data_IF_569997139904
#
_entry.id   IF_569997139904
#
_cell.length_a   1.000
_cell.length_b   1.000
_cell.length_c   1.000
_cell.angle_alpha   90.00
_cell.angle_beta   90.00
_cell.angle_gamma   90.00
#
_symmetry.space_group_name_H-M   'P 1'
#
loop_
_entity.id
_entity.type
_entity.pdbx_description
1 polymer ?
#
# COMPACT_ATOMS: atom_id res chain seq x y z
N UNK A 1 -23.66 8.37 -4.79
CA UNK A 1 -23.01 9.63 -5.00
C UNK A 1 -22.24 10.11 -6.14
N UNK A 2 -22.98 10.42 -7.39
CA UNK A 2 -22.11 10.96 -8.53
C UNK A 2 -20.93 11.97 -7.94
N UNK A 3 -19.42 11.27 -8.21
CA UNK A 3 -18.54 12.26 -8.18
C UNK A 3 -18.13 12.75 -9.37
N UNK A 4 -18.10 13.84 -9.91
CA UNK A 4 -17.83 14.40 -11.12
C UNK A 4 -16.45 14.53 -10.90
N UNK A 5 -16.17 13.02 -11.51
CA UNK A 5 -14.47 12.49 -11.43
C UNK A 5 -13.91 13.52 -12.80
N UNK A 6 -14.64 14.13 -13.33
CA UNK A 6 -14.27 14.98 -14.94
C UNK A 6 -13.65 16.15 -14.52
N UNK A 7 -13.98 17.23 -13.92
CA UNK A 7 -13.24 18.37 -13.33
C UNK A 7 -11.84 18.17 -13.14
N UNK A 8 -10.80 18.75 -13.42
CA UNK A 8 -9.45 18.87 -12.60
C UNK A 8 -9.55 19.65 -11.74
N UNK A 9 -10.10 20.52 -12.08
CA UNK A 9 -10.54 21.79 -10.51
C UNK A 9 -11.20 21.01 -9.08
N UNK A 10 -11.91 19.91 -9.05
CA UNK A 10 -12.41 19.45 -8.09
C UNK A 10 -11.06 18.73 -7.71
N UNK A 11 -10.48 17.64 -8.50
CA UNK A 11 -9.33 16.94 -8.21
C UNK A 11 -8.29 17.92 -7.33
N UNK A 12 -8.06 18.63 -8.36
CA UNK A 12 -7.06 19.42 -7.46
C UNK A 12 -7.49 20.34 -6.27
N UNK A 13 -8.94 20.55 -6.08
CA UNK A 13 -9.18 21.00 -4.38
C UNK A 13 -9.19 19.83 -3.66
N UNK A 14 -9.13 18.59 -4.32
CA UNK A 14 -8.89 16.92 -3.16
C UNK A 14 -7.09 17.14 -2.71
N UNK A 15 -6.62 17.26 -3.83
CA UNK A 15 -4.96 17.93 -3.63
C UNK A 15 -4.62 18.88 -2.95
N UNK A 16 -5.45 19.63 -2.54
CA UNK A 16 -5.39 20.82 -1.69
C UNK A 16 -5.41 19.85 -0.44
N UNK A 17 -6.80 19.91 0.22
CA UNK A 17 -6.84 19.19 1.02
C UNK A 17 -5.85 18.23 1.86
N UNK A 18 -5.67 17.52 0.92
CA UNK A 18 -4.26 16.04 1.03
C UNK A 18 -3.33 17.19 1.99
N UNK A 19 -2.57 18.09 0.78
CA UNK A 19 -1.43 18.97 1.57
C UNK A 19 -1.52 19.82 2.74
N UNK A 20 -2.66 20.27 3.21
CA UNK A 20 -3.35 21.11 4.31
C UNK A 20 -3.23 20.10 5.42
N UNK A 21 -3.27 18.48 5.19
CA UNK A 21 -3.60 17.60 6.37
C UNK A 21 -5.26 17.50 6.69
N UNK A 22 -6.10 17.85 5.93
CA UNK A 22 -7.53 18.28 6.30
C UNK A 22 -7.93 17.05 5.40
N UNK A 23 -7.80 15.70 4.99
CA UNK A 23 -8.44 14.92 4.17
C UNK A 23 -8.76 13.19 4.81
N UNK A 24 -9.07 12.58 3.95
CA UNK A 24 -9.97 11.61 4.26
C UNK A 24 -9.42 10.10 3.26
N UNK A 25 -10.18 9.31 3.55
CA UNK A 25 -9.56 8.31 2.51
C UNK A 25 -9.90 8.50 0.93
N UNK A 26 -11.67 8.87 0.73
CA UNK A 26 -11.66 9.27 -0.47
C UNK A 26 -11.01 10.31 -1.51
N UNK A 27 -10.90 11.37 -0.58
CA UNK A 27 -9.67 11.99 -1.35
C UNK A 27 -8.84 11.10 -1.65
N UNK A 28 -7.90 10.58 -1.81
CA UNK A 28 -6.82 9.79 -1.82
C UNK A 28 -7.30 8.94 -3.23
N UNK A 29 -8.17 8.05 -2.84
CA UNK A 29 -9.25 7.35 -3.47
C UNK A 29 -9.47 7.54 -5.37
N UNK A 30 -9.89 9.02 -4.95
CA UNK A 30 -10.54 9.87 -5.97
C UNK A 30 -9.76 10.55 -6.63
N UNK A 31 -8.33 10.69 -6.18
CA UNK A 31 -7.24 11.65 -6.73
C UNK A 31 -6.92 10.37 -7.58
N UNK A 32 -6.16 9.01 -7.01
CA UNK A 32 -5.60 8.14 -7.38
C UNK A 32 -6.55 7.03 -8.70
N UNK A 33 -7.78 7.68 -8.78
CA UNK A 33 -8.98 6.92 -9.72
C UNK A 33 -8.53 7.70 -10.77
N UNK A 34 -8.62 8.87 -10.66
CA UNK A 34 -8.81 10.00 -11.78
C UNK A 34 -7.33 10.04 -12.53
N UNK A 35 -6.15 9.92 -11.64
CA UNK A 35 -4.99 10.18 -12.45
C UNK A 35 -4.32 8.44 -13.23
N UNK A 36 -5.09 7.71 -12.54
CA UNK A 36 -4.49 6.25 -13.14
C UNK A 36 -5.42 6.04 -14.52
N UNK A 37 -6.65 6.90 -15.10
CA UNK A 37 -6.97 7.23 -16.01
C UNK A 37 -6.57 7.81 -17.34
N UNK A 38 -5.42 8.75 -16.74
CA UNK A 38 -5.13 9.98 -17.52
C UNK A 38 -3.57 9.78 -17.70
N UNK A 39 -2.59 9.41 -16.32
CA UNK A 39 -1.15 9.10 -16.50
C UNK A 39 -0.76 8.00 -16.94
N UNK A 40 -1.02 7.53 -18.07
CA UNK A 40 -0.86 6.24 -18.28
C UNK A 40 0.01 5.54 -18.36
N UNK A 41 1.02 5.85 -17.89
CA UNK A 41 2.63 5.30 -17.96
C UNK A 41 3.09 4.79 -16.16
N UNK A 42 2.55 5.18 -15.19
CA UNK A 42 3.25 5.55 -14.05
C UNK A 42 2.32 3.80 -13.45
N UNK A 43 2.90 2.58 -13.36
CA UNK A 43 2.63 1.22 -13.20
C UNK A 43 1.98 1.37 -11.24
N UNK A 44 2.42 2.67 -10.33
CA UNK A 44 1.95 2.42 -9.21
C UNK A 44 0.76 2.97 -9.02
N UNK A 45 -0.02 3.88 -9.94
CA UNK A 45 -0.88 4.16 -10.34
C UNK A 45 -2.53 3.68 -10.72
N UNK A 46 -2.20 2.53 -11.33
CA UNK A 46 -2.73 1.55 -11.96
C UNK A 46 -2.95 0.72 -11.28
N UNK A 47 -1.80 0.27 -10.38
CA UNK A 47 -1.64 -0.36 -9.28
C UNK A 47 -2.88 -0.44 -8.17
N UNK A 48 -2.79 1.08 -7.46
CA UNK A 48 -3.13 0.79 -6.49
C UNK A 48 -4.79 1.26 -7.41
N UNK A 49 -5.15 1.87 -7.93
CA UNK A 49 -6.08 2.09 -8.75
C UNK A 49 -7.30 0.76 -8.78
N UNK A 50 -6.08 -0.37 -8.87
CA UNK A 50 -6.91 -1.52 -9.83
C UNK A 50 -7.21 -2.48 -8.20
N UNK A 51 -6.76 -2.22 -7.32
CA UNK A 51 -6.56 -2.35 -5.98
C UNK A 51 -7.71 -2.07 -5.41
N UNK A 52 -8.35 -0.63 -5.78
CA UNK A 52 -9.22 -0.01 -5.56
C UNK A 52 -10.72 -0.75 -5.97
N UNK A 53 -10.23 -0.68 -7.49
CA UNK A 53 -11.74 -1.28 -8.37
C UNK A 53 -12.54 -2.43 -7.96
N UNK A 54 -10.93 -3.23 -7.24
CA UNK A 54 -11.28 -4.52 -7.60
C UNK A 54 -10.34 -5.30 -6.69
N UNK A 55 -10.90 -5.75 -5.20
CA UNK A 55 -10.13 -6.04 -4.18
C UNK A 55 -9.58 -7.58 -4.54
N UNK A 56 -10.41 -7.91 -5.24
CA UNK A 56 -9.68 -9.71 -6.01
C UNK A 56 -9.11 -9.26 -7.65
N UNK A 57 -7.79 -9.83 -7.53
CA UNK A 57 -7.52 -9.56 -9.04
C UNK A 57 -6.40 -10.72 -8.85
N UNK A 58 -6.08 -11.23 -10.45
CA UNK A 58 -5.18 -11.91 -10.88
C UNK A 58 -3.79 -11.51 -11.50
N UNK A 59 -3.74 -10.22 -11.58
CA UNK A 59 -2.68 -9.51 -12.81
C UNK A 59 -2.50 -8.36 -12.32
N UNK A 60 -1.67 -7.89 -12.90
CA UNK A 60 -0.67 -6.49 -12.61
C UNK A 60 1.15 -6.73 -11.48
N UNK A 61 1.40 -5.80 -11.57
CA UNK A 61 2.77 -5.32 -11.07
C UNK A 61 3.13 -6.56 -9.64
N UNK A 62 2.58 -6.29 -8.94
CA UNK A 62 2.20 -6.99 -7.60
C UNK A 62 2.08 -8.51 -7.76
N UNK A 63 1.05 -8.62 -8.43
CA UNK A 63 0.68 -9.91 -8.91
C UNK A 63 2.45 -11.30 -9.62
N UNK A 64 2.53 -9.78 -10.28
CA UNK A 64 4.23 -10.55 -11.31
C UNK A 64 5.37 -10.66 -9.84
N UNK A 65 5.47 -10.04 -9.00
CA UNK A 65 6.25 -9.85 -8.70
C UNK A 65 6.32 -10.88 -7.41
N UNK A 66 5.11 -11.12 -6.77
CA UNK A 66 4.69 -12.35 -6.07
C UNK A 66 4.30 -13.55 -6.56
N UNK A 67 4.45 -13.76 -7.64
CA UNK A 67 4.43 -15.07 -8.73
C UNK A 67 5.96 -15.23 -8.86
N UNK A 68 6.40 -14.54 -9.47
CA UNK A 68 8.13 -14.63 -9.29
C UNK A 68 9.02 -15.01 -7.82
N UNK A 69 8.35 -14.32 -7.07
CA UNK A 69 8.78 -14.62 -5.22
C UNK A 69 8.56 -16.05 -5.19
N UNK A 70 7.26 -16.63 -5.45
CA UNK A 70 6.39 -18.28 -5.03
C UNK A 70 7.18 -18.84 -6.27
N UNK A 71 7.76 -18.95 -7.41
CA UNK A 71 8.32 -19.58 -8.02
C UNK A 71 9.63 -19.82 -7.50
N UNK A 72 10.10 -19.01 -7.32
CA UNK A 72 11.61 -18.93 -6.65
C UNK A 72 11.88 -19.62 -5.40
N UNK A 73 10.82 -19.35 -4.52
CA UNK A 73 10.76 -19.91 -2.88
C UNK A 73 10.01 -21.74 -3.31
N UNK A 74 9.73 -22.03 -4.37
CA UNK A 74 8.98 -23.29 -4.84
C UNK A 74 9.96 -24.45 -5.25
N UNK A 75 10.89 -23.24 -6.11
CA UNK A 75 12.26 -24.18 -6.74
C UNK A 75 13.08 -24.02 -5.51
N UNK A 76 13.19 -23.69 -5.01
CA UNK A 76 14.46 -23.71 -3.27
C UNK A 76 13.80 -24.36 -2.10
N UNK A 77 12.24 -25.00 -2.39
CA UNK A 77 12.10 -25.34 -0.71
C UNK A 77 13.04 -26.62 -0.35
N UNK A 78 13.42 -27.29 -1.20
CA UNK A 78 13.94 -28.41 -0.20
C UNK A 78 15.62 -28.12 -0.04
N UNK A 79 16.06 -27.41 -0.60
CA UNK A 79 17.04 -26.88 -0.10
C UNK A 79 17.64 -25.43 0.92
N UNK A 80 16.65 -24.86 0.80
CA UNK A 80 17.25 -22.96 1.72
C UNK A 80 16.38 -23.04 2.99
N UNK A 81 17.18 -22.68 4.09
CA UNK A 81 16.96 -22.54 5.72
C UNK A 81 15.29 -21.41 5.18
N UNK A 82 14.57 -21.71 5.66
CA UNK A 82 13.64 -20.67 5.95
C UNK A 82 14.19 -19.08 6.37
N UNK A 83 14.80 -18.93 7.00
CA UNK A 83 14.94 -17.92 7.40
C UNK A 83 15.98 -16.91 6.38
N UNK A 84 16.63 -17.59 5.55
CA UNK A 84 17.34 -16.96 4.47
C UNK A 84 16.38 -16.71 3.16
N UNK A 85 15.59 -17.34 3.13
CA UNK A 85 14.60 -16.89 2.24
C UNK A 85 13.39 -15.90 2.73
N UNK A 86 13.49 -15.63 3.91
CA UNK A 86 12.93 -14.69 4.19
C UNK A 86 13.48 -13.13 4.04
N UNK A 87 15.11 -13.45 4.71
CA UNK A 87 16.06 -12.18 4.25
C UNK A 87 15.95 -11.61 3.00
N UNK A 88 15.86 -13.07 2.11
CA UNK A 88 16.13 -12.70 0.45
C UNK A 88 15.07 -11.92 -0.24
N UNK A 89 13.85 -12.47 0.32
CA UNK A 89 12.55 -12.20 -0.19
C UNK A 89 12.12 -10.57 0.36
N UNK A 90 12.40 -10.41 1.43
CA UNK A 90 12.62 -8.56 2.10
C UNK A 90 13.06 -7.54 1.75
N UNK A 91 14.80 -8.12 1.13
CA UNK A 91 15.15 -7.02 0.29
C UNK A 91 14.70 -6.88 -1.41
N UNK A 92 13.77 -7.94 -1.72
CA UNK A 92 12.73 -7.49 -2.88
C UNK A 92 11.54 -6.61 -2.48
N UNK A 93 11.15 -6.50 -1.34
CA UNK A 93 10.00 -5.74 -1.01
C UNK A 93 9.87 -4.73 -1.72
N UNK A 94 8.75 -4.24 -2.26
CA UNK A 94 8.36 -2.87 -3.01
C UNK A 94 8.52 -1.98 -1.62
N UNK A 95 9.06 -1.09 -1.88
CA UNK A 95 8.93 0.42 -0.89
C UNK A 95 7.98 1.44 -1.49
N UNK A 96 7.00 1.45 -0.54
CA UNK A 96 5.95 1.81 -0.13
C UNK A 96 6.21 3.93 -0.55
N UNK A 97 7.38 4.07 0.31
CA UNK A 97 7.94 5.36 -0.29
C UNK A 97 8.37 5.53 -1.88
N UNK A 98 8.72 4.25 -2.70
CA UNK A 98 9.05 4.40 -4.28
C UNK A 98 7.54 4.89 -4.71
N UNK A 99 6.33 4.13 -4.34
CA UNK A 99 5.05 4.23 -5.08
C UNK A 99 4.32 5.96 -4.39
N UNK A 100 5.28 6.45 -3.23
CA UNK A 100 4.55 7.95 -2.96
C UNK A 100 5.52 8.60 -3.86
N UNK A 101 6.73 8.64 -4.25
CA UNK A 101 7.47 9.02 -4.86
C UNK A 101 6.68 9.31 -6.78
N UNK A 102 6.25 8.35 -6.73
CA UNK A 102 5.43 7.63 -8.76
C UNK A 102 4.45 8.75 -8.16
N UNK A 103 3.40 9.01 -7.23
CA UNK A 103 2.28 9.47 -7.01
C UNK A 103 2.15 10.71 -7.16
N UNK A 104 3.26 11.41 -5.90
CA UNK A 104 3.89 12.69 -6.53
C UNK A 104 4.39 13.69 -7.80
N UNK A 105 5.01 12.86 -8.21
CA UNK A 105 5.60 12.77 -10.08
C UNK A 105 3.71 13.19 -10.80
N UNK A 106 3.60 11.91 -10.82
CA UNK A 106 1.82 11.78 -11.34
C UNK A 106 1.55 13.44 -10.64
N UNK A 107 0.94 13.78 -10.00
CA UNK A 107 0.38 14.98 -9.60
C UNK A 107 0.94 15.88 -10.19
N UNK A 108 2.65 16.34 -9.81
CA UNK A 108 3.37 17.71 -10.88
C UNK A 108 2.91 17.54 -12.34
N UNK A 109 3.48 16.09 -12.83
CA UNK A 109 2.86 15.75 -14.10
C UNK A 109 1.68 15.81 -14.59
N UNK A 110 0.52 15.70 -14.24
CA UNK A 110 -0.71 16.43 -14.38
C UNK A 110 -1.30 17.94 -13.74
N UNK A 111 -0.29 18.40 -13.40
CA UNK A 111 -0.40 20.42 -12.70
C UNK A 111 -1.57 20.15 -12.02
N UNK A 112 -1.76 19.29 -11.00
CA UNK A 112 -2.26 18.78 -9.72
C UNK A 112 -1.47 19.36 -8.72
N UNK A 113 -0.36 19.23 -8.93
CA UNK A 113 0.56 19.69 -7.84
C UNK A 113 1.43 20.87 -7.97
N UNK A 114 1.72 22.23 -8.11
CA UNK A 114 2.85 23.11 -8.04
C UNK A 114 4.65 23.15 -7.52
N UNK A 115 4.77 23.49 -8.24
CA UNK A 115 6.47 22.98 -7.56
C UNK A 115 6.78 23.98 -5.98
N UNK A 116 5.94 25.03 -5.58
CA UNK A 116 5.56 25.29 -4.43
C UNK A 116 5.37 24.53 -3.46
N UNK A 117 4.23 23.83 -3.57
CA UNK A 117 3.49 23.04 -2.82
C UNK A 117 3.86 21.76 -3.03
N UNK A 118 4.96 21.76 -3.72
CA UNK A 118 5.42 20.08 -2.93
C UNK A 118 6.36 19.83 -1.77
N UNK A 119 7.08 20.60 -1.00
CA UNK A 119 7.33 20.36 0.25
C UNK A 119 6.24 20.02 1.43
N UNK A 120 4.51 20.96 1.10
CA UNK A 120 3.69 20.80 1.60
C UNK A 120 3.10 19.31 1.91
N UNK A 121 3.40 18.95 0.57
CA UNK A 121 3.02 17.60 0.13
C UNK A 121 3.62 16.26 0.90
N UNK A 122 4.96 16.35 1.35
CA UNK A 122 5.60 15.58 2.14
C UNK A 122 4.72 15.21 3.27
N UNK A 123 4.37 16.46 4.22
CA UNK A 123 3.32 15.87 5.36
C UNK A 123 2.28 15.12 5.11
N UNK A 124 1.97 14.52 3.87
CA UNK A 124 0.97 13.76 3.46
C UNK A 124 1.75 12.67 3.38
N UNK A 125 3.06 12.36 3.42
CA UNK A 125 3.22 10.75 3.22
C UNK A 125 2.89 9.63 4.42
N UNK A 126 2.69 9.77 5.84
CA UNK A 126 2.43 8.88 6.19
C UNK A 126 1.00 8.40 5.83
N UNK A 127 0.11 9.43 5.59
CA UNK A 127 -1.50 9.13 5.15
C UNK A 127 -1.15 8.34 4.16
N UNK A 128 -0.47 8.75 3.14
CA UNK A 128 -0.35 7.84 1.80
C UNK A 128 -0.28 6.57 1.92
N UNK A 129 0.60 6.29 3.11
CA UNK A 129 1.48 4.84 3.62
C UNK A 129 0.32 4.01 3.97
N UNK A 130 -0.51 4.66 4.83
CA UNK A 130 -1.28 4.63 5.13
C UNK A 130 -2.84 3.90 4.51
N UNK A 131 -2.89 4.93 3.21
CA UNK A 131 -3.79 4.76 2.49
C UNK A 131 -3.17 3.34 1.77
N UNK A 132 -1.94 3.61 1.40
CA UNK A 132 -1.70 2.44 0.41
C UNK A 132 -2.00 0.63 1.26
N UNK A 133 -1.50 1.26 2.62
CA UNK A 133 -1.83 -0.13 3.39
C UNK A 133 -3.37 -0.52 3.87
N UNK A 134 -4.34 -0.05 3.44
CA UNK A 134 -5.38 0.19 3.93
C UNK A 134 -6.20 -0.84 2.22
N UNK A 135 -5.69 -0.06 1.76
CA UNK A 135 -6.10 -0.63 0.15
C UNK A 135 -5.53 -1.91 -0.26
N UNK A 136 -4.20 -2.26 0.34
CA UNK A 136 -4.08 -3.44 0.27
C UNK A 136 -4.47 -4.33 0.92
N UNK A 137 -4.70 -4.25 2.20
CA UNK A 137 -5.32 -5.19 3.58
C UNK A 137 -6.00 -5.95 2.96
N UNK A 138 -6.44 -7.67 3.44
CA UNK A 138 -7.32 -7.95 2.97
C UNK A 138 -7.60 -8.55 1.65
N UNK A 139 -7.00 -7.72 0.74
CA UNK A 139 -7.07 -8.13 -0.34
C UNK A 139 -6.16 -9.31 -1.07
N UNK A 140 -6.95 -10.20 -2.15
CA UNK A 140 -6.67 -11.28 -2.54
C UNK A 140 -5.99 -11.22 -4.16
N UNK A 141 -4.51 -11.77 -3.99
CA UNK A 141 -3.97 -11.88 -5.24
C UNK A 141 -4.23 -13.57 -6.00
N UNK A 142 -4.77 -13.48 -7.27
CA UNK A 142 -4.88 -14.96 -7.64
C UNK A 142 -4.08 -15.02 -8.06
N UNK A 143 -2.23 -15.60 -8.22
CA UNK A 143 -1.22 -15.92 -8.91
C UNK A 143 -0.73 -17.24 -9.53
N UNK A 144 -0.92 -17.71 -10.40
CA UNK A 144 -0.55 -19.14 -11.14
C UNK A 144 -1.27 -20.40 -10.89
N UNK A 145 -2.69 -19.84 -9.99
CA UNK A 145 -3.72 -20.83 -9.18
C UNK A 145 -3.10 -20.69 -7.85
N UNK A 146 -2.89 -19.84 -7.58
CA UNK A 146 -2.44 -19.87 -5.56
C UNK A 146 -3.19 -18.51 -5.11
N UNK A 147 -3.95 -18.57 -4.39
CA UNK A 147 -4.51 -17.83 -3.88
C UNK A 147 -3.92 -16.65 -2.66
N UNK A 148 -3.21 -15.84 -2.91
CA UNK A 148 -1.86 -15.02 -2.05
C UNK A 148 -3.29 -14.15 -1.05
N UNK A 149 -3.23 -14.27 0.31
CA UNK A 149 -3.67 -13.09 1.05
C UNK A 149 -3.43 -12.17 1.33
N UNK A 150 -3.17 -10.56 1.36
CA UNK A 150 -2.44 -9.94 1.56
C UNK A 150 -3.03 -8.95 2.79
N UNK A 151 -1.72 -9.19 3.98
CA UNK A 151 -2.23 -8.73 4.95
C UNK A 151 -1.25 -7.83 5.83
N UNK A 152 -1.67 -6.59 6.52
CA UNK A 152 -0.70 -5.46 7.01
C UNK A 152 -0.20 -6.67 8.54
N UNK A 153 1.23 -6.28 8.48
CA UNK A 153 2.26 -6.98 9.79
C UNK A 153 3.01 -6.04 10.44
N UNK A 154 3.72 -6.18 11.12
CA UNK A 154 4.76 -5.23 12.18
C UNK A 154 5.78 -5.76 11.65
N UNK A 155 6.90 -5.60 11.27
CA UNK A 155 8.39 -5.88 10.83
C UNK A 155 9.07 -6.51 12.17
N UNK A 156 10.32 -7.00 12.37
CA UNK A 156 11.12 -6.95 13.84
C UNK A 156 11.60 -5.64 14.28
N UNK A 157 11.78 -4.80 12.81
CA UNK A 157 12.09 -3.46 13.08
C UNK A 157 11.08 -2.38 14.14
N UNK A 158 9.70 -2.85 14.12
CA UNK A 158 8.82 -1.78 14.72
C UNK A 158 8.12 -1.62 13.45
N UNK A 159 8.69 -1.42 12.35
CA UNK A 159 8.34 -0.72 10.94
C UNK A 159 6.34 -1.54 10.70
N UNK A 160 5.35 -1.28 10.12
CA UNK A 160 4.51 -1.81 9.18
C UNK A 160 5.01 -2.25 7.31
N UNK A 161 4.24 -2.76 7.72
CA UNK A 161 4.44 -3.81 6.05
C UNK A 161 3.21 -4.73 5.56
N UNK A 162 3.41 -4.73 4.44
CA UNK A 162 2.27 -5.82 3.59
C UNK A 162 3.04 -7.68 3.97
N UNK A 163 2.45 -8.55 4.10
CA UNK A 163 2.78 -9.63 3.78
C UNK A 163 1.58 -10.36 2.87
N UNK A 164 2.35 -11.28 2.10
CA UNK A 164 1.16 -11.90 1.52
C UNK A 164 1.21 -13.41 2.55
N UNK A 165 0.21 -14.24 2.64
CA UNK A 165 0.04 -15.52 2.94
C UNK A 165 -0.63 -16.08 1.90
N UNK A 166 -0.38 -17.29 1.68
CA UNK A 166 -0.59 -18.52 0.98
C UNK A 166 -0.98 -20.15 1.55
N UNK A 167 -1.41 -20.91 0.99
CA UNK A 167 -0.95 -22.17 1.28
C UNK A 167 -0.88 -23.03 0.27
N UNK A 168 0.51 -23.63 0.08
CA UNK A 168 1.00 -24.38 -0.72
C UNK A 168 0.74 -25.62 -0.55
N UNK A 169 0.43 -26.39 -1.82
CA UNK A 169 1.16 -28.12 -1.31
C UNK A 169 2.26 -28.78 -1.99
N UNK A 170 2.55 -29.02 -1.22
CA UNK A 170 3.57 -29.85 -1.92
C UNK A 170 3.99 -31.13 -1.40
N UNK A 171 3.76 -32.51 -2.37
CA UNK A 171 4.02 -33.80 -1.98
C UNK A 171 2.31 -34.30 -0.94
N UNK A 172 1.81 -33.53 -1.84
CA UNK A 172 0.25 -33.88 -0.44
C UNK A 172 0.49 -33.35 0.94
N UNK A 173 1.02 -32.59 1.07
CA UNK A 173 1.38 -32.14 2.51
C UNK A 173 1.09 -30.29 2.09
N UNK A 174 0.28 -29.73 2.89
CA UNK A 174 -0.10 -28.44 2.82
C UNK A 174 0.40 -27.40 4.10
N UNK A 175 1.43 -26.62 3.27
CA UNK A 175 2.21 -26.01 4.16
C UNK A 175 1.97 -24.33 4.18
N UNK A 176 1.56 -23.77 5.18
CA UNK A 176 1.48 -22.16 5.14
C UNK A 176 2.53 -21.08 4.88
N UNK A 177 2.92 -20.85 4.04
CA UNK A 177 4.56 -19.51 4.15
C UNK A 177 3.39 -17.89 4.24
N UNK A 178 4.47 -17.50 4.57
CA UNK A 178 4.39 -15.74 5.24
C UNK A 178 5.36 -15.02 4.04
N UNK A 179 5.28 -14.12 3.37
CA UNK A 179 6.58 -13.70 2.48
C UNK A 179 6.23 -11.87 3.05
N UNK A 180 7.18 -11.38 2.65
CA UNK A 180 7.02 -9.55 2.97
C UNK A 180 6.76 -9.31 1.34
N UNK A 181 5.75 -8.65 0.73
CA UNK A 181 5.58 -7.91 -0.43
C UNK A 181 5.70 -6.37 -0.39
N UNK A 182 5.74 -5.43 0.80
CA UNK A 182 5.53 -4.31 0.35
C UNK A 182 6.14 -3.74 1.85
N UNK A 183 7.33 -3.24 2.03
CA UNK A 183 8.06 -2.57 2.82
C UNK A 183 7.27 -0.98 3.81
N UNK A 184 7.59 -0.46 4.56
CA UNK A 184 7.47 0.76 5.01
C UNK A 184 9.01 0.98 5.55
N UNK A 185 9.11 2.41 5.66
CA UNK A 185 10.05 3.46 7.14
C UNK A 185 8.56 3.90 8.17
N UNK A 186 7.09 3.94 7.87
CA UNK A 186 6.15 3.53 8.91
C UNK A 186 6.20 2.63 10.14
N UNK A 187 6.91 3.38 11.06
CA UNK A 187 6.71 2.70 12.86
C UNK A 187 5.09 2.82 12.96
N UNK A 188 4.77 1.61 13.61
CA UNK A 188 3.62 0.90 13.82
C UNK A 188 3.19 1.97 15.50
N UNK A 189 2.20 2.53 14.97
CA UNK A 189 1.58 3.49 16.54
C UNK A 189 0.90 2.14 17.24
N UNK A 190 0.82 2.62 18.86
CA UNK A 190 0.55 1.24 19.44
C UNK A 190 -1.05 1.05 19.44
N UNK A 191 -2.18 1.97 19.01
CA UNK A 191 -3.45 2.06 18.85
C UNK A 191 -3.76 0.12 17.23
N UNK A 192 -2.31 0.89 16.36
CA UNK A 192 -2.30 -0.26 15.51
C UNK A 192 -2.25 -1.23 15.95
N UNK A 193 -0.92 -1.54 16.78
CA UNK A 193 -0.11 -3.20 17.04
C UNK A 193 -1.26 -3.65 18.13
N UNK A 194 -2.29 -3.27 18.65
CA UNK A 194 -3.37 -4.02 19.31
C UNK A 194 -4.55 -4.48 18.04
N UNK A 195 -4.58 -4.03 17.30
CA UNK A 195 -5.23 -4.17 16.10
C UNK A 195 -4.98 -5.29 15.43
N UNK A 196 -3.92 -5.07 14.75
CA UNK A 196 -2.59 -5.94 13.76
C UNK A 196 -2.37 -7.35 14.70
N UNK A 197 -2.41 -7.49 15.90
CA UNK A 197 -1.98 -8.48 16.82
C UNK A 197 -2.75 -9.31 16.75
N UNK A 198 -4.04 -8.49 17.37
CA UNK A 198 -5.41 -9.47 17.71
C UNK A 198 -5.73 -10.36 15.80
N UNK A 199 -5.21 -9.66 14.78
CA UNK A 199 -5.78 -10.24 13.46
C UNK A 199 -6.74 -9.78 12.79
N UNK A 200 -7.60 -8.12 13.54
CA UNK A 200 -8.55 -7.61 13.51
C UNK A 200 -8.60 -6.24 12.97
N UNK A 201 -7.95 -6.26 11.56
CA UNK A 201 -8.22 -4.91 11.15
C UNK A 201 -9.19 -5.33 10.29
N UNK A 202 -10.56 -4.86 10.44
CA UNK A 202 -11.68 -4.93 9.87
C UNK A 202 -11.99 -3.71 9.18
N UNK A 203 -11.10 -2.30 9.71
CA UNK A 203 -11.86 -1.10 9.19
C UNK A 203 -10.48 -0.59 8.62
N UNK A 204 -10.69 0.31 7.21
CA UNK A 204 -9.64 1.02 7.10
C UNK A 204 -8.80 1.62 7.82
N UNK A 205 -7.66 1.69 7.75
CA UNK A 205 -6.69 1.52 8.27
C UNK A 205 -6.24 3.75 8.54
N UNK A 206 -7.08 4.20 7.97
CA UNK A 206 -7.16 5.79 8.03
C UNK A 206 -8.60 5.73 9.24
N UNK A 207 -7.43 6.95 9.92
CA UNK A 207 -7.97 7.69 10.99
C UNK A 207 -9.16 8.38 10.82
N UNK A 208 -9.90 8.16 11.73
CA UNK A 208 -11.40 9.10 12.12
C UNK A 208 -11.04 9.68 13.04
N UNK A 209 -9.62 10.09 13.74
CA UNK A 209 -9.15 11.13 14.50
C UNK A 209 -9.24 12.17 13.78
N UNK A 210 -9.83 13.60 13.69
CA UNK A 210 -8.61 14.85 13.09
C UNK A 210 -7.69 14.51 14.02
N UNK A 211 -6.24 15.08 13.17
CA UNK A 211 -5.15 15.16 13.79
C UNK A 211 -4.67 16.27 14.64
N UNK A 212 -5.14 16.22 15.97
CA UNK A 212 -4.70 17.12 16.48
C UNK A 212 -3.79 17.78 16.50
N UNK A 213 -4.13 18.82 16.33
CA UNK A 213 -2.82 19.84 16.10
C UNK A 213 -2.45 19.51 17.28
N UNK A 214 -1.03 19.11 17.63
CA UNK A 214 0.05 19.33 18.92
C UNK A 214 -0.21 21.28 18.80
N UNK A 215 -0.90 21.49 19.72
CA UNK A 215 -0.38 23.11 20.08
C UNK A 215 0.78 23.41 20.79
N UNK A 216 2.06 23.68 20.23
CA UNK A 216 2.87 23.54 21.24
C UNK A 216 2.67 25.32 22.18
N UNK A 217 2.22 25.11 22.98
CA UNK A 217 1.89 25.96 23.99
C UNK A 217 3.53 25.39 24.78
N UNK A 218 4.39 26.93 24.38
CA UNK A 218 5.33 26.76 24.77
C UNK A 218 5.12 26.74 26.53
N UNK A 219 6.43 26.36 27.41
CA UNK A 219 6.90 26.70 28.54
C UNK A 219 8.25 26.91 28.97
#
# INVERSE_FOLDING_TARGET
MDIDLDRPEAIRSRVKRIIAGDFDYSHFATTIMWLRERVAKNSTLHELGDFLAHPYRDRGPTSAAVSDLLMDFLDNLEVLDPKKVGAELAERAVKVEEMYFEFRQALLDAGLLLAEEDEALATAYEAFVLFTLSCLHESVLITKGWDVVLRVAITNNGNLAIFGRTFLNKNGRAFRTNFLIFSTTLAAADWLIASVTAGFVREPLMYTAAPKLISFEGR
#
